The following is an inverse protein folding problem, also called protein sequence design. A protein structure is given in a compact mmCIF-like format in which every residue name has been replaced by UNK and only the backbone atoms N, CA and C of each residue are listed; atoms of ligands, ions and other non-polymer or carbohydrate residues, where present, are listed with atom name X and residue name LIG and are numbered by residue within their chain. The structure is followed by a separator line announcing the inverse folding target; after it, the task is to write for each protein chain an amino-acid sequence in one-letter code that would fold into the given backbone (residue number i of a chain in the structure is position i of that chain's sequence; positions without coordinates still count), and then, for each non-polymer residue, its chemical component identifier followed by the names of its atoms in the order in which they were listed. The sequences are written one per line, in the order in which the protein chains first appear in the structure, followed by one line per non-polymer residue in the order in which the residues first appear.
data_IF_306974237956
#
_entry.id   IF_306974237956
#
_cell.length_a   1.000
_cell.length_b   1.000
_cell.length_c   1.000
_cell.angle_alpha   90.00
_cell.angle_beta   90.00
_cell.angle_gamma   90.00
#
_symmetry.space_group_name_H-M   'P 1'
#
loop_
_entity.id
_entity.type
_entity.pdbx_description
1 polymer ?
#
# COMPACT_ATOMS: atom_id res chain seq x y z
N UNK A 1 -11.74 -10.10 74.99
CA UNK A 1 -10.43 -9.60 73.66
C UNK A 1 -10.78 -10.44 72.80
N UNK A 2 -11.01 -10.41 71.78
CA UNK A 2 -10.87 -11.10 70.41
C UNK A 2 -9.89 -10.21 69.54
N UNK A 3 -9.28 -10.45 69.14
CA UNK A 3 -7.78 -10.45 68.04
C UNK A 3 -8.40 -10.29 66.76
N UNK A 4 -9.03 -9.10 65.92
CA UNK A 4 -8.99 -9.44 64.83
C UNK A 4 -7.78 -9.26 64.21
N UNK A 5 -7.59 -10.77 62.98
CA UNK A 5 -6.51 -11.10 62.14
C UNK A 5 -7.12 -10.20 60.85
N UNK A 6 -5.90 -9.36 60.48
CA UNK A 6 -6.05 -8.63 59.15
C UNK A 6 -5.57 -9.01 58.26
N UNK A 7 -6.37 -9.78 57.20
CA UNK A 7 -5.50 -10.34 56.10
C UNK A 7 -5.18 -9.67 54.91
N UNK A 8 -4.20 -9.38 54.89
CA UNK A 8 -3.80 -8.77 53.64
C UNK A 8 -3.58 -9.15 52.28
N UNK A 9 -4.42 -8.96 51.76
CA UNK A 9 -4.60 -9.84 49.89
C UNK A 9 -3.59 -8.79 49.14
N UNK A 10 -2.32 -9.02 48.93
CA UNK A 10 -1.74 -8.36 48.24
C UNK A 10 -2.39 -9.11 46.53
N UNK A 11 -2.88 -8.39 45.76
CA UNK A 11 -3.21 -8.63 44.42
C UNK A 11 -2.02 -8.22 43.92
N UNK A 12 -1.22 -9.36 43.06
CA UNK A 12 -0.39 -8.88 42.33
C UNK A 12 -0.95 -8.68 40.64
N UNK A 13 -0.65 -7.43 40.81
CA UNK A 13 -0.74 -7.22 39.14
C UNK A 13 0.34 -7.42 38.35
N UNK A 14 -0.19 -8.40 37.60
CA UNK A 14 0.64 -9.35 36.36
C UNK A 14 0.13 -7.98 35.29
N UNK A 15 1.30 -6.99 35.05
CA UNK A 15 1.21 -5.96 34.29
C UNK A 15 1.64 -6.94 32.94
N UNK A 16 0.93 -8.04 32.01
CA UNK A 16 0.86 -8.06 30.77
C UNK A 16 1.60 -6.86 29.94
N UNK A 17 3.18 -6.93 30.19
CA UNK A 17 3.33 -5.98 28.65
C UNK A 17 3.49 -6.24 27.54
N UNK A 18 2.66 -6.22 26.86
CA UNK A 18 2.22 -7.10 25.35
C UNK A 18 3.86 -6.53 24.89
N UNK A 19 4.23 -7.36 24.29
CA UNK A 19 6.20 -7.43 23.47
C UNK A 19 5.56 -6.73 22.43
N UNK A 20 5.47 -5.54 22.53
CA UNK A 20 5.09 -4.35 21.20
C UNK A 20 6.47 -4.92 19.84
N UNK A 21 6.08 -5.65 18.85
CA UNK A 21 6.69 -6.09 17.77
C UNK A 21 7.52 -4.69 17.53
N UNK A 22 8.78 -5.01 17.64
CA UNK A 22 9.15 -3.84 16.52
C UNK A 22 10.44 -4.23 15.68
N UNK A 23 9.96 -3.34 14.26
CA UNK A 23 10.81 -3.82 13.27
C UNK A 23 11.58 -2.57 12.89
N UNK A 24 12.96 -2.52 12.14
CA UNK A 24 14.03 -1.48 11.57
C UNK A 24 14.46 -1.60 10.67
N UNK A 25 14.60 -0.49 10.12
CA UNK A 25 15.74 -0.40 8.45
C UNK A 25 16.14 0.42 8.11
N UNK A 26 16.01 0.13 6.84
CA UNK A 26 16.87 2.15 5.98
C UNK A 26 15.76 1.92 4.68
N UNK A 27 15.66 3.32 4.50
CA UNK A 27 15.40 3.43 3.18
C UNK A 27 16.88 4.87 2.55
N UNK A 28 17.15 3.77 1.68
CA UNK A 28 18.37 4.62 0.45
C UNK A 28 18.04 4.69 -0.88
N UNK A 29 18.46 5.35 -1.44
CA UNK A 29 18.73 5.42 -3.02
C UNK A 29 19.39 4.61 -3.65
N UNK A 30 19.56 4.30 -4.66
CA UNK A 30 20.64 3.42 -5.46
C UNK A 30 21.82 3.48 -5.55
N UNK A 31 22.13 4.39 -4.77
CA UNK A 31 23.78 4.89 -4.71
C UNK A 31 23.89 4.34 -3.13
N UNK A 32 23.34 4.20 -2.54
CA UNK A 32 23.60 3.86 -0.64
C UNK A 32 23.57 4.86 -0.07
N UNK A 33 22.84 6.37 -0.55
CA UNK A 33 22.78 7.54 0.47
C UNK A 33 21.34 6.80 0.96
N UNK A 34 21.44 7.11 2.33
CA UNK A 34 20.17 7.32 3.04
C UNK A 34 19.00 8.96 2.54
N UNK A 35 17.60 8.17 2.47
CA UNK A 35 16.75 9.20 2.33
C UNK A 35 16.03 9.44 3.70
N UNK A 36 16.21 10.55 4.22
CA UNK A 36 15.71 10.92 5.81
C UNK A 36 13.92 11.42 5.09
N UNK A 37 12.96 11.50 5.68
CA UNK A 37 11.89 11.97 6.12
C UNK A 37 10.81 10.95 5.07
N UNK A 38 11.08 9.98 4.72
CA UNK A 38 10.25 8.66 4.58
C UNK A 38 8.98 8.06 5.45
N UNK A 39 8.05 8.34 5.24
CA UNK A 39 7.34 7.89 5.91
C UNK A 39 6.87 6.56 5.53
N UNK A 40 7.12 5.13 6.82
CA UNK A 40 6.97 4.06 7.15
C UNK A 40 5.83 3.69 7.59
N UNK A 41 5.24 2.73 7.33
CA UNK A 41 3.97 2.01 8.04
C UNK A 41 3.81 0.28 7.67
N UNK A 42 3.13 -0.22 8.52
CA UNK A 42 2.80 -0.97 8.89
C UNK A 42 1.39 -1.45 8.44
N UNK A 43 0.11 -0.20 7.61
CA UNK A 43 -1.24 -0.23 7.69
C UNK A 43 -2.02 0.13 8.79
N UNK A 44 -1.06 0.43 10.23
CA UNK A 44 -1.62 0.98 11.04
C UNK A 44 -0.88 2.15 11.92
N UNK A 45 0.64 1.73 12.28
CA UNK A 45 1.35 2.55 12.88
C UNK A 45 1.89 3.05 11.59
N UNK A 46 2.78 4.40 12.01
CA UNK A 46 3.85 4.97 11.08
C UNK A 46 5.11 5.66 11.77
N UNK A 47 6.13 5.84 10.97
CA UNK A 47 7.44 6.11 11.58
C UNK A 47 7.55 6.86 10.54
N UNK A 48 8.78 7.73 10.91
CA UNK A 48 9.32 8.53 9.64
C UNK A 48 11.40 8.39 9.81
N UNK A 49 11.85 8.56 8.51
CA UNK A 49 12.83 7.79 8.30
C UNK A 49 14.32 8.97 8.82
N UNK A 50 15.02 9.12 9.77
CA UNK A 50 15.88 10.11 10.35
C UNK A 50 17.14 9.91 9.74
N UNK A 51 18.52 10.39 9.75
CA UNK A 51 19.47 10.36 9.74
C UNK A 51 20.43 9.09 9.13
N UNK A 52 20.22 9.07 8.13
CA UNK A 52 20.90 8.05 7.15
C UNK A 52 19.50 6.81 6.30
N UNK A 53 18.71 7.68 6.28
CA UNK A 53 17.43 6.80 6.24
C UNK A 53 17.01 5.90 7.20
N UNK A 54 17.29 5.78 8.32
CA UNK A 54 16.95 4.83 9.38
C UNK A 54 15.67 4.80 9.56
N UNK A 55 14.87 4.20 10.13
CA UNK A 55 14.03 3.88 10.96
C UNK A 55 13.54 2.58 11.82
N UNK A 56 12.71 2.99 13.06
CA UNK A 56 11.91 2.25 14.38
C UNK A 56 10.51 2.18 14.13
N UNK A 57 10.16 1.02 13.02
CA UNK A 57 8.78 1.23 13.42
C UNK A 57 7.77 -0.31 14.71
N UNK A 58 7.29 0.19 15.39
CA UNK A 58 6.21 -0.24 16.37
C UNK A 58 5.31 -1.11 15.14
N UNK A 59 5.31 -2.53 15.52
CA UNK A 59 4.33 -3.17 14.33
C UNK A 59 2.99 -3.97 14.96
N UNK A 60 1.60 -3.80 14.61
CA UNK A 60 0.71 -4.26 15.11
C UNK A 60 0.84 -5.89 14.61
N UNK A 61 0.63 -7.02 15.32
CA UNK A 61 0.77 -8.02 15.43
C UNK A 61 -0.32 -8.88 14.18
N UNK A 62 -1.24 -7.56 13.77
CA UNK A 62 -1.78 -8.69 12.71
C UNK A 62 -1.40 -7.95 11.25
N UNK A 63 -0.59 -6.81 11.13
CA UNK A 63 0.10 -6.03 10.30
C UNK A 63 0.59 -7.08 9.70
N UNK A 64 0.42 -7.38 7.95
CA UNK A 64 0.91 -8.19 6.94
C UNK A 64 2.59 -7.93 6.53
N UNK A 65 2.32 -6.56 6.24
CA UNK A 65 3.69 -5.77 5.42
C UNK A 65 3.93 -4.24 6.44
N UNK A 66 5.03 -4.58 6.05
CA UNK A 66 5.95 -3.23 6.26
C UNK A 66 5.91 -2.23 4.88
N UNK A 67 5.83 -0.73 4.38
CA UNK A 67 5.95 -0.50 3.39
C UNK A 67 6.03 0.96 3.18
N UNK A 68 6.47 1.77 2.85
CA UNK A 68 7.18 3.42 2.28
C UNK A 68 5.67 4.11 1.37
N UNK A 69 6.07 5.30 2.14
CA UNK A 69 5.36 6.48 1.51
C UNK A 69 6.33 6.65 0.44
N UNK A 70 6.19 6.18 -0.61
CA UNK A 70 7.22 6.65 -1.70
C UNK A 70 7.23 8.31 -2.04
N UNK A 71 9.10 8.60 -1.61
CA UNK A 71 8.85 10.32 -1.93
C UNK A 71 9.35 10.83 -3.02
N UNK A 72 8.61 11.89 -2.94
CA UNK A 72 8.28 12.68 -4.72
C UNK A 72 10.04 12.55 -5.24
N UNK A 73 9.94 12.41 -6.58
CA UNK A 73 11.89 12.43 -6.79
C UNK A 73 11.71 11.18 -6.76
N UNK A 74 10.93 10.33 -6.24
CA UNK A 74 11.95 8.82 -6.20
C UNK A 74 10.75 7.82 -6.66
N UNK A 75 11.12 6.53 -7.38
CA UNK A 75 9.96 5.38 -7.48
C UNK A 75 10.83 3.65 -7.06
N UNK A 76 9.81 3.29 -6.77
CA UNK A 76 10.18 1.57 -6.35
C UNK A 76 10.36 1.13 -6.99
N UNK A 77 11.30 0.01 -7.07
CA UNK A 77 11.31 -0.71 -7.83
C UNK A 77 10.48 -1.34 -7.99
N UNK A 78 9.74 -1.53 -9.74
CA UNK A 78 8.71 -2.39 -10.07
C UNK A 78 9.34 -4.16 -10.16
N UNK A 79 8.24 -4.96 -9.87
CA UNK A 79 7.94 -6.33 -10.05
C UNK A 79 7.07 -6.59 -10.54
N UNK A 80 6.84 -7.07 -12.10
CA UNK A 80 5.91 -7.64 -12.20
C UNK A 80 4.84 -6.82 -12.42
N UNK A 81 5.11 -5.73 -13.47
CA UNK A 81 4.27 -4.62 -13.73
C UNK A 81 3.53 -3.60 -12.42
N UNK A 82 4.22 -3.93 -11.04
CA UNK A 82 3.78 -3.27 -9.87
C UNK A 82 4.94 -2.95 -9.45
N UNK A 83 4.66 -1.35 -8.63
CA UNK A 83 6.11 -0.93 -7.79
C UNK A 83 5.75 -1.77 -6.67
N UNK A 84 7.27 -1.89 -5.63
CA UNK A 84 7.33 -2.77 -4.44
C UNK A 84 7.83 -1.49 -3.69
N UNK A 85 6.96 -0.90 -3.41
CA UNK A 85 7.42 0.02 -2.12
C UNK A 85 6.90 -0.85 -0.41
N UNK A 86 6.47 -2.04 -0.54
CA UNK A 86 6.21 -2.85 0.61
C UNK A 86 7.43 -4.02 0.33
N UNK A 87 6.97 -4.80 1.84
CA UNK A 87 7.59 -5.76 1.87
C UNK A 87 6.89 -6.74 3.12
N UNK A 88 6.39 -8.55 2.67
CA UNK A 88 6.02 -8.88 3.79
C UNK A 88 6.84 -8.90 4.85
N UNK A 89 6.20 -8.98 6.28
CA UNK A 89 6.51 -9.02 7.71
C UNK A 89 6.34 -10.82 8.08
N UNK A 90 7.56 -10.92 8.45
CA UNK A 90 8.07 -12.76 8.69
C UNK A 90 8.45 -12.43 9.94
N UNK A 91 7.91 -13.88 10.78
CA UNK A 91 8.53 -14.04 11.92
C UNK A 91 10.06 -14.14 11.95
N UNK A 92 11.20 -13.58 12.66
CA UNK A 92 12.08 -13.77 13.18
C UNK A 92 12.81 -12.47 12.43
N UNK A 93 12.11 -11.59 10.99
CA UNK A 93 12.92 -10.83 11.02
C UNK A 93 12.74 -10.13 11.10
N UNK A 94 13.35 -8.76 11.69
CA UNK A 94 13.76 -7.44 12.50
C UNK A 94 14.31 -6.38 11.92
N UNK A 95 14.34 -6.81 10.24
CA UNK A 95 15.24 -5.60 9.47
C UNK A 95 14.48 -5.61 8.18
N UNK A 96 14.14 -4.40 7.73
CA UNK A 96 13.64 -4.08 6.04
C UNK A 96 14.11 -2.55 5.77
N UNK A 97 14.75 -3.01 4.74
CA UNK A 97 15.70 -1.89 4.21
C UNK A 97 15.12 -1.90 2.67
N UNK A 98 14.87 -1.17 2.43
CA UNK A 98 14.21 -0.28 0.82
C UNK A 98 14.90 0.15 0.38
N UNK A 99 15.22 0.24 -1.18
CA UNK A 99 16.09 0.67 -2.32
C UNK A 99 15.07 1.88 -2.90
N UNK A 100 15.14 2.66 -2.88
CA UNK A 100 13.77 3.61 -3.92
C UNK A 100 15.34 4.25 -5.52
N UNK A 101 14.86 4.47 -6.34
CA UNK A 101 15.65 5.07 -7.85
C UNK A 101 15.08 6.56 -7.62
N UNK A 102 16.20 7.50 -7.95
CA UNK A 102 15.37 9.14 -8.18
C UNK A 102 14.55 8.48 -9.59
N UNK A 103 13.78 9.61 -9.41
CA UNK A 103 13.08 9.48 -10.60
C UNK A 103 14.46 10.22 -11.82
N UNK A 104 13.77 10.00 -13.41
CA UNK A 104 14.85 10.39 -14.18
C UNK A 104 13.80 11.77 -14.88
N UNK A 105 12.64 12.13 -14.94
CA UNK A 105 12.20 12.97 -15.08
C UNK A 105 11.37 13.90 -13.82
N UNK A 106 11.38 15.10 -13.92
CA UNK A 106 10.86 15.85 -12.93
C UNK A 106 9.37 15.35 -12.30
N UNK A 107 9.03 15.53 -11.10
CA UNK A 107 7.41 15.02 -11.26
C UNK A 107 6.71 16.22 -10.63
N UNK A 108 7.28 17.21 -10.53
CA UNK A 108 6.48 19.04 -10.10
C UNK A 108 5.54 18.80 -10.86
N UNK A 109 5.61 18.90 -12.10
CA UNK A 109 4.43 18.69 -13.34
C UNK A 109 4.26 17.13 -13.65
N UNK A 110 2.90 16.53 -13.38
CA UNK A 110 3.31 15.08 -14.22
C UNK A 110 1.35 14.69 -14.45
N UNK A 111 1.34 13.73 -15.39
CA UNK A 111 -0.08 13.26 -15.65
C UNK A 111 -0.19 11.93 -15.10
N UNK A 112 -1.81 12.40 -14.85
CA UNK A 112 -2.03 11.01 -14.10
C UNK A 112 -2.76 10.12 -15.16
N UNK A 113 -2.58 9.02 -15.58
CA UNK A 113 -3.92 7.64 -16.31
C UNK A 113 -4.52 7.16 -15.01
N UNK A 114 -6.01 6.97 -15.41
CA UNK A 114 -7.03 6.82 -14.21
C UNK A 114 -7.74 5.49 -15.07
N UNK A 115 -7.23 4.24 -14.50
CA UNK A 115 -8.50 3.42 -15.53
C UNK A 115 -9.25 2.69 -14.34
N UNK A 116 -10.38 2.51 -14.51
CA UNK A 116 -11.17 1.99 -13.22
C UNK A 116 -11.95 0.51 -14.19
N UNK A 117 -12.09 -0.31 -13.41
CA UNK A 117 -13.15 -1.08 -13.26
C UNK A 117 -12.51 -2.55 -14.97
N UNK A 118 -11.26 -2.76 -15.29
CA UNK A 118 -10.99 -3.48 -16.57
C UNK A 118 -11.68 -4.79 -16.79
N UNK A 119 -11.88 -5.59 -15.50
CA UNK A 119 -12.16 -6.29 -14.88
C UNK A 119 -12.45 -7.17 -15.97
N UNK A 120 -11.50 -7.78 -16.52
CA UNK A 120 -11.33 -9.04 -17.35
C UNK A 120 -11.28 -10.18 -16.86
N UNK A 121 -12.34 -10.75 -17.04
CA UNK A 121 -13.07 -11.90 -16.94
C UNK A 121 -12.59 -13.20 -17.29
N UNK A 122 -11.86 -13.42 -18.40
CA UNK A 122 -11.29 -14.59 -19.40
C UNK A 122 -10.40 -13.80 -19.97
N UNK A 123 -9.57 -14.82 -20.04
CA UNK A 123 -8.14 -14.62 -20.96
C UNK A 123 -8.32 -14.03 -22.52
N UNK A 124 -9.56 -14.40 -22.73
CA UNK A 124 -9.77 -14.13 -24.17
C UNK A 124 -9.76 -12.26 -24.60
N UNK A 125 -10.26 -11.58 -23.15
CA UNK A 125 -10.59 -10.25 -23.19
C UNK A 125 -9.39 -9.44 -23.01
N UNK A 126 -7.79 -10.31 -22.93
CA UNK A 126 -6.93 -9.30 -22.80
C UNK A 126 -6.40 -8.70 -24.28
N UNK A 127 -7.13 -9.33 -25.31
CA UNK A 127 -7.01 -8.91 -26.66
C UNK A 127 -7.52 -7.13 -26.74
N UNK A 128 -8.18 -7.22 -25.85
CA UNK A 128 -9.33 -6.01 -26.11
C UNK A 128 -8.70 -4.79 -24.93
N UNK A 129 -7.71 -5.30 -24.32
CA UNK A 129 -7.03 -4.64 -23.26
C UNK A 129 -5.70 -4.00 -24.19
N UNK A 130 -5.24 -4.46 -25.07
CA UNK A 130 -4.21 -4.34 -25.90
C UNK A 130 -3.96 -3.24 -26.31
N UNK A 131 -5.26 -2.08 -27.17
CA UNK A 131 -5.34 -1.46 -28.02
C UNK A 131 -5.18 0.16 -26.95
N UNK A 132 -5.91 -0.49 -25.58
CA UNK A 132 -5.78 1.18 -24.44
C UNK A 132 -4.31 0.88 -24.28
N UNK A 133 -3.52 -0.19 -23.96
CA UNK A 133 -2.37 -0.13 -23.61
C UNK A 133 -1.32 0.80 -24.53
N UNK A 134 -1.72 0.65 -25.69
CA UNK A 134 -1.18 0.89 -26.74
C UNK A 134 -1.14 2.80 -27.05
N UNK A 135 -2.53 3.22 -26.84
CA UNK A 135 -3.02 4.11 -26.77
C UNK A 135 -2.40 5.30 -25.59
N UNK A 136 -2.01 4.18 -24.38
CA UNK A 136 -1.58 5.27 -23.15
C UNK A 136 -0.33 5.10 -23.55
N UNK A 137 0.72 4.30 -24.33
CA UNK A 137 2.38 4.38 -24.83
C UNK A 137 2.20 5.21 -25.33
N UNK A 138 1.27 5.64 -26.64
CA UNK A 138 1.05 6.50 -27.26
C UNK A 138 1.14 8.05 -26.86
N UNK A 139 0.35 8.66 -25.66
CA UNK A 139 0.35 9.39 -24.84
C UNK A 139 1.76 9.90 -24.23
N UNK A 140 2.19 8.97 -23.71
CA UNK A 140 3.57 9.22 -22.79
C UNK A 140 4.49 9.28 -24.15
N UNK A 141 4.54 8.82 -24.90
CA UNK A 141 5.69 9.45 -25.79
C UNK A 141 5.47 10.96 -26.20
N UNK A 142 4.49 11.30 -26.39
CA UNK A 142 3.47 12.45 -27.14
C UNK A 142 3.70 13.63 -26.01
N UNK A 143 4.05 12.95 -24.60
CA UNK A 143 4.40 14.18 -23.44
C UNK A 143 5.00 14.21 -23.23
N UNK A 144 6.31 14.19 -23.98
CA UNK A 144 7.66 13.73 -23.75
C UNK A 144 8.21 14.82 -22.94
N UNK A 145 8.57 14.26 -22.18
CA UNK A 145 9.77 15.35 -20.71
C UNK A 145 8.80 15.35 -19.19
N UNK A 146 7.36 14.98 -19.65
CA UNK A 146 6.39 14.75 -17.85
C UNK A 146 6.24 13.37 -17.86
N UNK A 147 6.56 13.61 -15.93
CA UNK A 147 6.13 12.59 -15.73
C UNK A 147 4.87 11.70 -15.52
N UNK A 148 4.61 10.63 -15.81
CA UNK A 148 3.36 9.78 -16.08
C UNK A 148 3.36 8.98 -15.54
N UNK A 149 2.28 8.76 -14.47
CA UNK A 149 2.07 7.28 -13.75
C UNK A 149 0.92 7.09 -14.24
N UNK A 150 0.40 5.51 -13.79
CA UNK A 150 -0.99 5.27 -13.72
C UNK A 150 -1.52 4.94 -12.38
N UNK A 151 -3.10 5.47 -12.30
CA UNK A 151 -3.84 4.66 -11.58
C UNK A 151 -4.62 3.80 -11.27
N UNK A 152 -5.38 2.22 -11.37
CA UNK A 152 -5.79 1.58 -11.55
C UNK A 152 -6.99 1.75 -10.45
N UNK A 153 -8.17 1.37 -10.63
CA UNK A 153 -9.43 2.22 -9.14
C UNK A 153 -10.09 0.85 -9.12
N UNK A 154 -9.17 -0.36 -9.56
CA UNK A 154 -9.97 -1.54 -8.74
C UNK A 154 -10.90 -2.10 -9.78
N UNK A 155 -11.13 -3.58 -9.23
CA UNK A 155 -11.72 -4.21 -10.39
C UNK A 155 -11.02 -4.72 -11.69
N UNK A 156 -9.83 -4.67 -11.19
CA UNK A 156 -8.45 -5.46 -12.12
C UNK A 156 -8.69 -6.69 -12.81
N UNK A 157 -9.20 -7.68 -12.25
CA UNK A 157 -9.71 -9.08 -13.07
C UNK A 157 -11.30 -8.72 -12.56
N UNK A 158 -12.08 -10.20 -13.04
CA UNK A 158 -12.91 -10.39 -12.51
C UNK A 158 -12.89 -11.67 -11.80
N UNK A 159 -13.03 -12.74 -11.48
CA UNK A 159 -12.45 -13.42 -10.24
C UNK A 159 -12.04 -14.85 -10.44
N UNK A 160 -11.26 -14.41 -11.61
CA UNK A 160 -10.33 -15.14 -12.07
C UNK A 160 -8.68 -14.57 -11.71
N UNK A 161 -8.24 -14.27 -10.51
CA UNK A 161 -7.25 -14.10 -9.80
C UNK A 161 -5.84 -14.40 -10.87
N UNK A 162 -5.78 -15.32 -11.41
CA UNK A 162 -4.10 -15.98 -12.09
C UNK A 162 -4.76 -14.96 -13.23
N UNK A 163 -5.24 -14.39 -13.69
CA UNK A 163 -5.40 -13.54 -14.67
C UNK A 163 -4.50 -12.10 -14.35
N UNK A 164 -4.20 -11.96 -13.38
CA UNK A 164 -3.26 -10.80 -13.04
C UNK A 164 -2.18 -10.59 -13.68
N UNK A 165 -1.09 -11.40 -14.06
CA UNK A 165 0.27 -11.71 -14.16
C UNK A 165 -0.02 -11.20 -15.60
N UNK A 166 -1.14 -11.64 -16.59
CA UNK A 166 -1.22 -11.79 -18.02
C UNK A 166 -1.69 -10.21 -18.32
N UNK A 167 -2.62 -9.64 -17.36
CA UNK A 167 -2.82 -8.07 -17.14
C UNK A 167 -1.77 -7.27 -17.29
N UNK A 168 -0.85 -7.55 -16.20
CA UNK A 168 0.23 -7.00 -15.95
C UNK A 168 1.09 -6.60 -17.05
N UNK A 169 1.57 -7.86 -17.79
CA UNK A 169 2.54 -8.23 -18.90
C UNK A 169 1.82 -7.37 -20.48
N UNK A 170 0.77 -6.91 -20.23
CA UNK A 170 -0.16 -5.86 -21.25
C UNK A 170 0.05 -4.43 -20.73
N UNK A 171 0.13 -4.23 -19.37
CA UNK A 171 0.08 -2.84 -19.10
C UNK A 171 1.50 -2.51 -18.71
N UNK A 172 2.63 -2.99 -18.36
CA UNK A 172 4.18 -3.00 -18.40
C UNK A 172 4.22 -2.33 -19.79
N UNK A 173 3.55 -2.50 -21.49
CA UNK A 173 3.76 -2.27 -22.48
C UNK A 173 3.58 -0.55 -22.58
N UNK A 174 2.82 -0.12 -21.59
CA UNK A 174 2.18 1.29 -21.55
C UNK A 174 3.32 2.25 -21.47
N UNK A 175 4.68 1.56 -20.82
CA UNK A 175 6.16 1.95 -20.59
C UNK A 175 5.89 3.07 -19.03
N UNK A 176 4.79 2.75 -18.22
CA UNK A 176 4.71 3.74 -17.09
C UNK A 176 4.52 2.64 -15.98
N UNK A 177 4.58 3.13 -14.38
CA UNK A 177 4.13 2.16 -13.58
C UNK A 177 2.83 2.43 -13.48
N UNK A 178 1.69 1.67 -13.40
CA UNK A 178 0.40 1.47 -12.27
C UNK A 178 0.58 1.49 -10.80
N UNK A 179 -0.07 1.99 -10.25
CA UNK A 179 -0.75 2.17 -8.32
C UNK A 179 -1.94 1.22 -9.13
N UNK A 180 -2.51 0.50 -7.47
CA UNK A 180 -3.66 -0.21 -8.10
C UNK A 180 -4.16 0.07 -6.74
N UNK A 181 -5.69 -0.02 -6.62
CA UNK A 181 -6.89 0.33 -5.36
C UNK A 181 -7.29 -1.36 -5.70
N UNK A 182 -7.18 -2.34 -4.84
CA UNK A 182 -8.74 -3.42 -4.88
C UNK A 182 -9.76 -3.25 -4.88
N UNK A 183 -10.65 -3.20 -6.03
CA UNK A 183 -11.95 -3.41 -6.52
C UNK A 183 -12.88 -5.07 -5.15
N UNK A 184 -13.93 -4.66 -5.69
CA UNK A 184 -14.73 -6.12 -5.10
C UNK A 184 -14.38 -7.46 -6.15
N UNK A 185 -14.05 -6.95 -7.17
CA UNK A 185 -13.38 -8.26 -7.80
C UNK A 185 -12.59 -8.92 -7.86
N UNK A 186 -11.79 -8.40 -6.81
CA UNK A 186 -10.29 -8.55 -6.40
C UNK A 186 -9.93 -8.98 -5.12
N UNK A 187 -11.47 -9.54 -4.28
CA UNK A 187 -11.78 -9.94 -3.26
C UNK A 187 -11.39 -11.22 -3.34
N UNK A 188 -10.71 -11.72 -2.49
CA UNK A 188 -10.62 -13.41 -2.51
C UNK A 188 -11.74 -14.18 -2.25
N UNK A 189 -12.38 -15.07 -3.04
CA UNK A 189 -13.69 -15.97 -3.18
C UNK A 189 -14.02 -16.78 -2.13
N UNK A 190 -12.95 -17.07 -1.74
CA UNK A 190 -12.91 -18.02 -0.10
C UNK A 190 -12.17 -17.33 1.02
N UNK A 191 -12.22 -15.79 0.94
CA UNK A 191 -12.07 -14.83 2.57
C UNK A 191 -13.14 -15.32 3.18
N UNK A 192 -12.85 -15.62 4.56
CA UNK A 192 -13.69 -15.38 6.10
C UNK A 192 -13.98 -14.77 6.48
N UNK A 193 -13.02 -13.17 6.40
CA UNK A 193 -12.94 -11.96 7.33
C UNK A 193 -12.35 -11.24 6.54
N UNK A 194 -12.43 -9.73 6.77
CA UNK A 194 -11.94 -8.81 5.92
C UNK A 194 -11.15 -8.94 5.71
N UNK A 195 -9.78 -9.43 6.20
CA UNK A 195 -8.63 -9.20 6.40
C UNK A 195 -8.00 -10.74 5.33
N UNK A 196 -8.51 -11.61 5.66
CA UNK A 196 -8.58 -12.75 4.39
C UNK A 196 -9.30 -12.45 3.13
N UNK A 197 -10.09 -11.57 2.79
CA UNK A 197 -10.78 -11.21 1.56
C UNK A 197 -9.62 -10.67 0.88
N UNK A 198 -8.64 -9.68 1.14
CA UNK A 198 -7.65 -9.06 0.46
C UNK A 198 -6.43 -9.87 0.34
N UNK A 199 -6.58 -11.13 0.64
CA UNK A 199 -5.21 -11.68 -0.05
C UNK A 199 -4.66 -12.10 -1.18
N UNK A 200 -5.37 -12.60 -2.41
CA UNK A 200 -5.15 -13.19 -3.60
C UNK A 200 -4.64 -11.07 -4.08
N UNK A 201 -5.54 -9.86 -4.06
CA UNK A 201 -4.69 -8.59 -4.09
C UNK A 201 -3.32 -8.50 -3.54
N UNK A 202 -3.47 -9.11 -2.27
CA UNK A 202 -2.60 -8.66 -1.45
C UNK A 202 -1.14 -9.48 -1.91
N UNK A 203 -1.40 -10.34 -2.30
CA UNK A 203 -0.12 -11.74 -2.93
C UNK A 203 0.66 -10.66 -4.32
N UNK A 204 -0.51 -10.01 -5.22
CA UNK A 204 0.33 -9.12 -6.50
C UNK A 204 0.77 -8.00 -5.96
N UNK A 205 -0.20 -7.11 -5.66
CA UNK A 205 0.22 -5.84 -5.46
C UNK A 205 0.27 -5.13 -4.11
N UNK A 206 0.43 -6.17 -2.94
CA UNK A 206 0.44 -5.62 -1.34
C UNK A 206 -0.35 -5.03 -0.60
N UNK A 207 -0.01 -4.13 0.59
CA UNK A 207 -0.79 -3.56 0.84
C UNK A 207 -1.87 -2.91 0.08
N UNK A 208 -3.77 -3.38 1.00
CA UNK A 208 -4.50 -2.66 -0.44
C UNK A 208 -4.84 -1.14 0.27
N UNK A 209 -4.53 -0.46 1.43
CA UNK A 209 -3.92 0.66 1.58
C UNK A 209 -2.83 1.32 2.06
N UNK A 210 -2.39 2.45 1.04
CA UNK A 210 -1.07 2.71 1.01
C UNK A 210 -0.69 4.34 0.73
N UNK A 211 -0.11 5.50 0.83
CA UNK A 211 0.21 6.55 0.44
C UNK A 211 1.64 6.73 -0.32
N UNK A 212 1.49 7.60 -1.12
CA UNK A 212 2.86 8.11 -1.79
C UNK A 212 2.76 9.04 -2.42
N UNK A 213 4.38 9.98 -2.71
CA UNK A 213 4.08 11.40 -3.10
C UNK A 213 4.56 11.31 -4.55
N UNK A 214 4.14 12.42 -5.34
CA UNK A 214 4.44 12.84 -6.52
C UNK A 214 4.73 14.35 -6.76
N UNK A 215 5.88 14.90 -7.33
CA UNK A 215 5.83 16.35 -6.89
C UNK A 215 5.41 16.67 -5.86
N UNK A 216 3.86 17.89 -5.79
CA UNK A 216 3.42 18.33 -4.55
C UNK A 216 2.42 18.01 -4.14
N UNK A 217 1.83 16.72 -4.96
CA UNK A 217 0.51 16.02 -4.29
C UNK A 217 0.91 14.69 -4.02
N UNK A 218 0.19 14.64 -2.06
CA UNK A 218 0.11 13.61 -1.65
C UNK A 218 -1.12 12.22 -2.15
N UNK A 219 -0.73 10.96 -2.71
CA UNK A 219 -1.63 10.42 -2.97
C UNK A 219 -1.68 9.36 -2.11
N UNK A 220 -2.97 9.07 -1.93
CA UNK A 220 -3.83 7.95 -1.01
C UNK A 220 -4.16 7.14 -1.44
N UNK A 221 -4.14 5.46 -0.97
CA UNK A 221 -5.03 4.31 -1.66
C UNK A 221 -5.76 3.81 -0.60
N UNK A 222 -7.23 3.75 -0.43
CA UNK A 222 -8.02 3.32 0.24
C UNK A 222 -8.70 2.22 0.16
N UNK A 223 -8.78 0.90 0.69
CA UNK A 223 -9.96 -0.17 0.37
C UNK A 223 -11.43 0.57 0.93
N UNK A 224 -12.34 0.92 0.22
CA UNK A 224 -13.45 0.90 0.78
C UNK A 224 -14.61 -0.32 0.23
N UNK A 225 -13.98 -1.65 -0.13
CA UNK A 225 -14.84 -3.04 -0.05
C UNK A 225 -14.34 -3.11 1.30
N UNK A 226 -15.46 -3.44 2.23
CA UNK A 226 -15.42 -4.08 3.58
C UNK A 226 -16.04 -5.55 3.72
N UNK A 227 -15.21 -6.78 3.84
CA UNK A 227 -16.33 -7.80 3.70
C UNK A 227 -17.27 -8.18 5.17
N UNK A 228 -18.49 -8.53 4.42
CA UNK A 228 -19.02 -8.65 5.56
C UNK A 228 -20.00 -10.22 6.02
N UNK A 229 -19.39 -11.13 4.68
CA UNK A 229 -19.56 -12.20 4.90
C UNK A 229 -20.32 -13.34 3.57
N UNK A 230 -20.19 -14.19 3.47
CA UNK A 230 -21.06 -14.75 2.18
C UNK A 230 -22.57 -14.74 1.65
N UNK A 231 -23.26 -13.87 2.70
CA UNK A 231 -24.91 -14.00 2.30
C UNK A 231 -24.75 -12.88 1.11
N UNK A 232 -24.21 -11.55 2.03
CA UNK A 232 -24.19 -9.94 1.38
C UNK A 232 -22.40 -9.62 0.49
N UNK A 233 -21.74 -10.70 0.73
CA UNK A 233 -20.28 -10.04 0.18
C UNK A 233 -19.46 -9.13 0.86
N UNK A 234 -19.84 -8.04 0.40
CA UNK A 234 -19.17 -6.30 0.99
C UNK A 234 -20.00 -5.39 1.18
N UNK A 235 -20.02 -4.21 1.77
CA UNK A 235 -20.55 -2.77 1.75
C UNK A 235 -19.36 -1.87 1.40
N UNK A 236 -19.65 -0.96 0.86
CA UNK A 236 -18.92 0.53 0.85
C UNK A 236 -18.87 0.70 2.07
N UNK A 237 -17.29 0.66 3.04
CA UNK A 237 -16.88 1.17 4.47
C UNK A 237 -15.44 1.25 4.49
N UNK A 238 -14.63 2.48 4.46
CA UNK A 238 -13.42 3.14 5.73
C UNK A 238 -13.48 2.50 6.76
N UNK A 239 -12.92 1.24 7.01
CA UNK A 239 -13.10 0.80 8.43
C UNK A 239 -11.82 1.53 9.83
N UNK A 240 -12.21 1.81 11.10
CA UNK A 240 -11.39 2.04 11.87
C UNK A 240 -9.74 1.74 11.67
N UNK A 241 -9.54 1.44 11.40
CA UNK A 241 -7.97 1.00 11.12
C UNK A 241 -7.53 1.52 10.28
N UNK A 242 -8.20 1.47 8.83
CA UNK A 242 -7.65 2.45 7.63
C UNK A 242 -7.54 4.01 8.41
N UNK A 243 -9.00 4.48 8.95
CA UNK A 243 -9.08 5.78 9.07
C UNK A 243 -8.30 6.48 10.28
N UNK A 244 -7.73 5.49 11.26
CA UNK A 244 -6.66 5.82 12.05
C UNK A 244 -5.03 6.18 11.43
N UNK A 245 -5.20 4.95 10.25
CA UNK A 245 -3.42 5.38 9.42
C UNK A 245 -3.67 6.23 8.75
N UNK A 246 -4.93 6.58 8.54
CA UNK A 246 -5.28 7.72 7.59
C UNK A 246 -4.77 9.01 8.16
N UNK A 247 -5.26 8.98 9.35
CA UNK A 247 -5.13 10.32 10.25
C UNK A 247 -3.17 10.02 10.54
N UNK A 248 -2.87 9.30 11.02
CA UNK A 248 -1.39 8.83 11.38
C UNK A 248 -0.54 9.62 9.60
N UNK A 249 -0.88 8.76 8.60
CA UNK A 249 0.12 9.09 7.51
C UNK A 249 -0.55 10.87 7.12
N UNK A 250 -1.52 11.62 7.13
CA UNK A 250 -1.63 12.73 6.94
C UNK A 250 -0.86 14.00 7.97
N UNK A 251 -0.87 13.34 9.01
CA UNK A 251 0.23 14.48 10.17
C UNK A 251 1.51 14.52 9.57
N UNK A 252 2.23 13.78 8.74
CA UNK A 252 3.40 13.90 7.85
C UNK A 252 3.09 15.07 6.94
N UNK A 253 1.67 15.28 5.93
CA UNK A 253 2.07 16.10 5.21
C UNK A 253 1.98 17.48 5.54
N UNK A 254 2.42 18.62 4.86
CA UNK A 254 2.44 19.71 5.40
C UNK A 254 0.94 20.51 5.06
N UNK A 255 0.84 21.95 5.79
CA UNK A 255 -0.89 22.07 5.33
C UNK A 255 -0.87 23.04 4.38
N UNK A 256 -1.69 22.79 3.59
CA UNK A 256 -2.21 23.81 2.76
C UNK A 256 -1.23 22.45 0.87
N UNK A 257 -0.65 21.26 1.36
CA UNK A 257 -0.55 20.35 0.17
C UNK A 257 -1.99 20.19 -0.79
N UNK A 258 -1.36 19.88 -1.80
CA UNK A 258 -3.02 18.92 -2.43
C UNK A 258 -3.11 17.20 -2.13
N UNK A 259 -4.07 16.79 -1.91
CA UNK A 259 -4.30 15.58 -1.48
C UNK A 259 -5.30 14.89 -2.10
N UNK A 260 -4.76 13.78 -2.95
CA UNK A 260 -5.72 12.80 -3.68
C UNK A 260 -6.13 11.38 -3.08
N UNK A 261 -7.00 11.46 -2.86
CA UNK A 261 -7.49 10.18 -2.28
C UNK A 261 -8.86 9.15 -3.77
N UNK A 262 -7.65 8.13 -3.47
CA UNK A 262 -8.10 6.95 -5.00
C UNK A 262 -8.95 5.84 -4.01
N UNK A 263 -9.93 5.26 -4.67
CA UNK A 263 -10.73 3.96 -4.02
C UNK A 263 -11.37 4.01 -5.00
N UNK A 264 -12.00 2.56 -4.76
CA UNK A 264 -12.99 2.01 -5.66
C UNK A 264 -14.40 2.12 -5.80
#
# INVERSE_FOLDING_TARGET
MKKILLSVLIAAICTISADCKSVKGSVKDARGKGISGVVVSDGLNTAVTKGGGRFKLEVNEDSRFVFISTPSGYVSKTLKGSECFFKELKDGVKSYDFVVTQNKKDDTNHNVIVIADPQISERSELEELKPYATDIEDFVIKSDGDYTFGLCLGDIVGWDHTIYNDYNKIMAGTKIDFRHVIGNHDMTNYGRSHETSMKDYENMYGPAWYSFNVGKVHYIVLNDNYYVGRDYFYIGLIDERQLRWLENDLSYVPAGSTVVLAMH
#
